data_IF_397750788671
#
_entry.id   IF_397750788671
#
_cell.length_a   1.000
_cell.length_b   1.000
_cell.length_c   1.000
_cell.angle_alpha   90.00
_cell.angle_beta   90.00
_cell.angle_gamma   90.00
#
_symmetry.space_group_name_H-M   'P 1'
#
loop_
_entity.id
_entity.type
_entity.pdbx_description
1 polymer ?
#
# COMPACT_ATOMS: atom_id res chain seq x y z
N UNK A 1 40.90 29.36 -32.12
CA UNK A 1 39.65 29.21 -32.07
C UNK A 1 39.03 30.61 -33.36
N UNK A 2 38.46 30.07 -34.41
CA UNK A 2 37.93 31.36 -34.66
C UNK A 2 36.66 32.35 -34.06
N UNK A 3 36.73 33.29 -34.13
CA UNK A 3 34.93 33.77 -33.67
C UNK A 3 33.99 32.64 -34.29
N UNK A 4 33.80 32.72 -35.78
CA UNK A 4 32.47 32.29 -35.96
C UNK A 4 32.36 30.86 -35.48
N UNK A 5 33.28 29.82 -34.85
CA UNK A 5 33.11 28.60 -34.03
C UNK A 5 32.54 29.04 -32.53
N UNK A 6 33.22 30.25 -31.90
CA UNK A 6 32.43 30.48 -30.82
C UNK A 6 30.91 31.17 -30.63
N UNK A 7 30.83 31.43 -31.58
CA UNK A 7 29.17 31.69 -31.91
C UNK A 7 28.20 30.90 -32.69
N UNK A 8 29.05 29.87 -33.21
CA UNK A 8 28.16 28.85 -33.10
C UNK A 8 27.73 27.82 -32.04
N UNK A 9 28.68 27.92 -31.44
CA UNK A 9 28.80 26.71 -30.11
C UNK A 9 27.67 27.71 -29.07
N UNK A 10 28.16 28.81 -28.92
CA UNK A 10 26.91 29.80 -28.19
C UNK A 10 25.74 29.71 -28.44
N UNK A 11 24.97 29.78 -29.92
CA UNK A 11 23.78 29.57 -30.22
C UNK A 11 23.45 27.89 -30.07
N UNK A 12 24.25 27.04 -30.50
CA UNK A 12 23.91 25.68 -30.22
C UNK A 12 23.49 25.16 -28.64
N UNK A 13 24.05 25.71 -27.33
CA UNK A 13 24.10 25.81 -26.18
C UNK A 13 22.83 26.44 -25.36
N UNK A 14 22.34 27.86 -25.94
CA UNK A 14 21.22 28.80 -25.74
C UNK A 14 20.18 27.95 -26.23
N UNK A 15 20.21 27.50 -27.57
CA UNK A 15 18.86 26.04 -28.07
C UNK A 15 19.02 25.31 -26.98
N UNK A 16 19.96 24.58 -26.52
CA UNK A 16 19.85 23.54 -25.45
C UNK A 16 19.05 24.05 -24.72
N UNK A 17 19.63 25.42 -24.24
CA UNK A 17 19.03 26.08 -22.94
C UNK A 17 17.28 26.15 -22.82
N UNK A 18 17.06 26.57 -23.94
CA UNK A 18 15.49 26.96 -24.41
C UNK A 18 14.83 25.34 -24.84
N UNK A 19 15.13 24.19 -24.97
CA UNK A 19 14.36 23.19 -25.31
C UNK A 19 14.43 22.85 -23.66
N UNK A 20 15.81 22.90 -23.08
CA UNK A 20 15.40 21.99 -21.62
C UNK A 20 14.36 23.13 -20.79
N UNK A 21 14.20 24.01 -21.17
CA UNK A 21 12.91 25.02 -19.86
C UNK A 21 12.06 24.56 -20.18
N UNK A 22 11.81 24.21 -21.82
CA UNK A 22 10.19 23.76 -22.76
C UNK A 22 9.60 22.56 -21.91
N UNK A 23 10.84 21.61 -22.12
CA UNK A 23 10.74 20.14 -21.64
C UNK A 23 10.30 20.46 -20.19
N UNK A 24 10.99 21.52 -19.03
CA UNK A 24 10.91 21.40 -17.77
C UNK A 24 9.02 22.08 -17.23
N UNK A 25 9.07 23.05 -18.37
CA UNK A 25 7.59 23.97 -18.36
C UNK A 25 6.71 22.32 -18.64
N UNK A 26 7.01 21.73 -19.84
CA UNK A 26 5.80 20.72 -19.77
C UNK A 26 5.77 19.75 -19.08
N UNK A 27 6.44 19.28 -18.34
CA UNK A 27 6.34 18.46 -17.39
C UNK A 27 6.04 18.90 -15.75
N UNK A 28 5.81 19.98 -15.27
CA UNK A 28 5.45 20.90 -14.36
C UNK A 28 4.18 21.21 -14.92
N UNK A 29 3.45 21.25 -15.82
CA UNK A 29 2.30 21.54 -16.64
C UNK A 29 1.18 20.82 -16.35
N UNK A 30 1.48 19.60 -16.29
CA UNK A 30 0.04 18.66 -15.81
C UNK A 30 -0.08 18.40 -14.47
N UNK A 31 -0.54 19.73 -14.15
CA UNK A 31 -2.16 19.54 -13.17
C UNK A 31 -3.36 19.02 -14.03
N UNK A 32 -4.04 18.07 -13.45
CA UNK A 32 -5.31 17.68 -13.82
C UNK A 32 -5.99 18.97 -13.64
N UNK A 33 -6.72 19.63 -14.41
CA UNK A 33 -7.85 20.69 -14.39
C UNK A 33 -8.89 19.53 -13.27
N UNK A 34 -8.98 20.45 -12.09
CA UNK A 34 -10.25 19.79 -11.00
C UNK A 34 -11.08 19.94 -11.87
N UNK A 35 -12.06 18.92 -11.88
CA UNK A 35 -13.85 19.33 -11.97
C UNK A 35 -14.59 19.81 -11.15
N UNK A 36 -14.84 21.04 -11.34
CA UNK A 36 -15.93 21.35 -10.31
C UNK A 36 -17.23 20.74 -10.14
N UNK A 37 -17.83 20.92 -9.32
CA UNK A 37 -19.11 20.86 -9.08
C UNK A 37 -19.80 19.58 -8.44
N UNK A 38 -18.75 19.26 -7.41
CA UNK A 38 -19.17 17.76 -6.86
C UNK A 38 -19.05 18.63 -5.24
N UNK A 39 -20.28 19.11 -4.61
CA UNK A 39 -20.27 18.82 -3.48
C UNK A 39 -19.82 17.35 -2.48
N UNK A 40 -19.40 17.48 -1.66
CA UNK A 40 -19.21 15.99 -0.90
C UNK A 40 -20.34 15.90 0.10
N UNK A 41 -21.07 14.64 -0.76
CA UNK A 41 -21.63 14.45 0.21
C UNK A 41 -21.12 13.89 1.39
N UNK A 42 -21.64 14.17 2.64
CA UNK A 42 -21.41 13.60 4.07
C UNK A 42 -19.42 13.68 4.41
N UNK A 43 -19.32 15.27 4.61
CA UNK A 43 -18.62 15.93 5.45
C UNK A 43 -18.98 14.80 6.82
N UNK A 44 -19.45 13.78 7.61
CA UNK A 44 -19.17 13.42 8.43
C UNK A 44 -17.77 14.40 9.59
N UNK A 45 -18.21 14.94 10.66
CA UNK A 45 -17.32 15.65 11.53
C UNK A 45 -16.13 14.26 12.21
N UNK A 46 -15.46 14.57 11.85
CA UNK A 46 -14.11 13.94 12.40
C UNK A 46 -14.33 13.58 14.02
N UNK A 47 -14.55 12.23 14.40
CA UNK A 47 -14.91 11.86 16.14
C UNK A 47 -13.53 12.57 16.70
N UNK A 48 -14.18 13.69 18.12
CA UNK A 48 -13.60 14.04 18.81
C UNK A 48 -12.77 12.54 19.39
N UNK A 49 -11.16 12.60 19.86
CA UNK A 49 -10.25 11.94 19.65
C UNK A 49 -10.68 11.25 20.97
N UNK A 50 -10.91 9.86 20.85
CA UNK A 50 -11.39 8.73 22.01
C UNK A 50 -9.99 8.60 22.88
N UNK A 51 -10.44 8.67 23.67
CA UNK A 51 -9.77 8.39 25.03
C UNK A 51 -8.60 7.29 24.85
N UNK A 52 -7.26 8.02 24.96
CA UNK A 52 -6.08 7.75 25.30
C UNK A 52 -6.00 5.63 25.71
N UNK A 53 -5.90 4.99 25.06
CA UNK A 53 -5.80 3.59 25.23
C UNK A 53 -4.60 3.35 26.15
N UNK A 54 -5.04 2.94 27.43
CA UNK A 54 -4.08 2.15 28.70
C UNK A 54 -2.77 1.41 28.39
N UNK A 55 -2.05 2.25 28.44
CA UNK A 55 -0.28 1.62 27.89
C UNK A 55 -0.10 0.90 29.28
N UNK A 56 0.26 -0.55 28.78
CA UNK A 56 0.81 -1.79 29.01
C UNK A 56 1.95 -1.35 29.58
N UNK A 57 2.14 -2.15 30.81
CA UNK A 57 3.56 -1.70 31.42
C UNK A 57 4.89 -1.96 30.46
N UNK A 58 4.45 -3.46 29.67
CA UNK A 58 5.18 -3.80 28.67
C UNK A 58 5.42 -2.59 27.71
N UNK A 59 5.19 -1.75 27.50
CA UNK A 59 5.38 -0.74 26.97
C UNK A 59 5.94 0.54 27.61
N UNK A 60 6.29 0.50 28.75
CA UNK A 60 7.36 1.43 29.11
C UNK A 60 8.58 1.53 29.04
N UNK A 61 9.47 2.56 28.48
CA UNK A 61 10.60 2.55 28.26
C UNK A 61 11.09 3.60 28.45
N UNK A 62 11.46 3.89 29.53
CA UNK A 62 12.42 5.34 30.25
C UNK A 62 13.25 5.97 29.13
N UNK A 63 13.02 7.40 29.33
CA UNK A 63 13.78 8.39 28.29
C UNK A 63 12.64 8.11 26.97
N UNK A 64 11.92 7.90 26.61
CA UNK A 64 11.10 8.05 25.38
C UNK A 64 9.52 8.97 25.27
N UNK A 65 9.77 9.37 26.58
CA UNK A 65 8.20 10.44 26.78
C UNK A 65 7.57 11.23 25.69
N UNK A 66 9.07 12.13 25.15
CA UNK A 66 8.77 13.62 24.45
C UNK A 66 8.50 12.52 23.05
N UNK A 67 9.39 11.12 22.70
CA UNK A 67 8.68 10.90 21.30
C UNK A 67 7.23 10.11 21.28
N UNK A 68 7.16 9.75 22.59
CA UNK A 68 5.64 8.81 22.29
C UNK A 68 4.63 10.00 22.56
N UNK A 69 4.85 11.02 22.72
CA UNK A 69 3.67 11.99 22.95
C UNK A 69 3.76 12.81 21.38
N UNK A 70 4.90 12.83 20.77
CA UNK A 70 5.15 13.09 19.04
C UNK A 70 4.61 12.30 18.43
N UNK A 71 4.33 11.47 18.66
CA UNK A 71 3.84 10.41 18.23
C UNK A 71 2.28 9.90 18.46
N UNK A 72 1.94 10.44 19.51
CA UNK A 72 0.65 10.69 19.97
C UNK A 72 0.15 12.03 19.22
N UNK A 73 0.69 13.16 19.64
CA UNK A 73 -0.10 14.39 18.61
C UNK A 73 -0.20 14.15 17.18
N UNK A 74 0.70 13.14 16.37
CA UNK A 74 0.80 12.82 14.84
C UNK A 74 0.18 11.98 14.31
N UNK A 75 -0.45 10.68 15.11
CA UNK A 75 -0.89 9.33 14.56
C UNK A 75 -2.39 9.95 13.85
N UNK A 76 -3.17 10.69 14.06
CA UNK A 76 -4.34 11.01 13.60
C UNK A 76 -4.67 12.71 12.87
N UNK A 77 -3.58 13.05 12.90
CA UNK A 77 -3.26 14.52 12.42
C UNK A 77 -2.10 14.73 11.32
N UNK A 78 -1.11 14.08 10.98
CA UNK A 78 0.00 14.32 10.43
C UNK A 78 -0.32 14.65 9.31
N UNK A 79 -0.73 15.69 8.44
CA UNK A 79 -0.53 16.19 6.58
C UNK A 79 0.76 16.02 6.21
N UNK A 80 0.05 14.91 5.46
CA UNK A 80 1.74 14.21 4.62
C UNK A 80 1.02 13.39 3.59
N UNK A 81 1.63 12.72 2.25
CA UNK A 81 1.25 12.26 1.19
C UNK A 81 2.07 11.21 0.52
N UNK A 82 2.18 10.17 1.39
CA UNK A 82 3.60 9.15 1.67
C UNK A 82 3.12 8.11 -0.35
N UNK A 83 1.83 8.59 -0.68
CA UNK A 83 1.67 6.96 -2.12
C UNK A 83 1.15 8.59 -2.86
N UNK A 84 1.56 9.70 -2.93
CA UNK A 84 1.42 10.84 -3.79
C UNK A 84 -0.37 11.40 -3.53
N UNK A 85 -0.82 11.00 -2.24
CA UNK A 85 -2.36 11.36 -2.53
C UNK A 85 -2.62 12.12 -1.00
N UNK A 86 -2.80 13.26 -0.48
CA UNK A 86 -2.74 14.16 1.10
C UNK A 86 -3.84 12.93 1.22
N UNK A 87 -3.17 13.03 3.18
CA UNK A 87 -4.11 11.67 3.95
C UNK A 87 -3.60 12.71 4.97
N UNK A 88 -4.40 12.16 6.08
CA UNK A 88 -4.22 12.59 7.54
C UNK A 88 -4.12 11.64 8.23
N UNK A 89 -2.93 11.73 9.15
CA UNK A 89 -2.09 11.14 9.71
C UNK A 89 -2.45 9.47 9.33
N UNK A 90 -1.21 8.68 9.95
CA UNK A 90 -0.55 7.74 10.16
C UNK A 90 -1.02 6.53 10.59
N UNK A 91 -2.65 6.54 11.61
CA UNK A 91 -3.31 5.35 11.40
C UNK A 91 -3.57 3.95 11.13
N UNK A 92 -3.83 4.32 10.06
CA UNK A 92 -4.07 3.89 8.76
C UNK A 92 -2.93 2.40 8.50
N UNK A 93 -1.77 2.95 8.78
CA UNK A 93 -0.64 2.28 8.89
C UNK A 93 -0.02 1.46 10.28
N UNK A 94 -0.45 1.89 11.43
CA UNK A 94 -0.05 1.13 12.44
C UNK A 94 -0.03 -0.27 12.77
N UNK A 95 -0.58 -0.79 12.26
CA UNK A 95 -0.19 -2.40 12.05
C UNK A 95 0.82 -2.77 11.27
N UNK A 96 0.96 -2.42 10.41
CA UNK A 96 1.91 -2.70 9.52
C UNK A 96 3.57 -1.76 9.99
N UNK A 97 3.33 -0.50 10.27
CA UNK A 97 4.25 -0.25 11.21
C UNK A 97 5.17 -1.03 12.49
N UNK A 98 4.17 -1.65 13.31
CA UNK A 98 4.15 -2.16 14.66
C UNK A 98 4.59 -3.35 13.77
N UNK A 99 4.21 -4.05 13.24
CA UNK A 99 5.20 -5.58 13.17
C UNK A 99 6.51 -5.06 12.16
N UNK A 100 6.92 -4.41 11.00
CA UNK A 100 7.63 -3.69 11.26
C UNK A 100 8.98 -3.36 11.86
N UNK A 101 9.07 -2.93 13.19
CA UNK A 101 9.49 -2.63 13.69
C UNK A 101 9.17 -3.40 15.18
N UNK A 102 8.71 -4.54 15.14
CA UNK A 102 9.11 -5.63 15.91
C UNK A 102 8.69 -5.21 17.28
N UNK A 103 6.84 -4.71 17.52
CA UNK A 103 6.40 -4.57 18.50
C UNK A 103 4.87 -4.77 18.37
N UNK A 104 4.06 -4.86 19.65
CA UNK A 104 2.55 -4.20 19.55
C UNK A 104 2.14 -3.57 20.56
N UNK A 105 3.53 -2.48 20.85
CA UNK A 105 2.92 -1.19 21.65
C UNK A 105 2.21 -0.48 21.32
N UNK A 106 1.01 0.54 21.70
CA UNK A 106 0.64 1.48 20.48
C UNK A 106 1.60 3.24 20.48
N UNK A 107 1.05 3.74 19.38
CA UNK A 107 1.78 4.59 19.38
C UNK A 107 2.23 5.88 19.69
N UNK A 108 1.39 6.20 20.95
CA UNK A 108 1.42 6.77 21.89
C UNK A 108 2.50 6.19 23.44
N UNK A 109 2.84 5.24 23.13
CA UNK A 109 3.80 4.68 24.13
C UNK A 109 5.37 4.63 23.84
N UNK A 110 5.88 5.12 25.31
CA UNK A 110 7.28 5.06 25.29
C UNK A 110 7.78 3.56 24.63
N UNK A 111 7.63 2.35 24.44
CA UNK A 111 7.88 1.11 23.48
C UNK A 111 7.71 1.27 22.37
N UNK A 112 6.82 2.02 21.80
CA UNK A 112 6.51 1.88 20.49
C UNK A 112 8.01 2.83 19.84
N UNK A 113 8.27 4.15 20.64
CA UNK A 113 8.91 5.24 20.35
C UNK A 113 10.39 4.45 20.63
N UNK A 114 10.23 3.58 21.57
CA UNK A 114 11.72 2.92 21.46
C UNK A 114 12.27 1.83 20.56
N UNK A 115 11.06 1.31 20.24
CA UNK A 115 11.48 0.41 18.70
C UNK A 115 10.80 1.03 17.29
N UNK A 116 11.05 1.95 17.40
CA UNK A 116 10.97 2.66 16.05
C UNK A 116 12.13 3.35 15.55
N UNK A 117 12.71 4.29 17.03
CA UNK A 117 14.12 4.63 16.92
C UNK A 117 15.26 3.26 16.73
N UNK A 118 15.41 2.16 17.18
CA UNK A 118 15.80 1.16 16.91
C UNK A 118 16.04 0.64 15.38
N UNK A 119 14.30 0.66 14.94
CA UNK A 119 14.54 0.37 13.40
C UNK A 119 15.17 1.73 12.58
N UNK A 120 14.74 2.64 12.91
CA UNK A 120 15.85 4.30 12.27
C UNK A 120 17.12 4.06 12.51
N UNK A 121 17.69 3.81 13.38
CA UNK A 121 19.06 3.49 13.87
C UNK A 121 19.19 2.20 12.53
N UNK A 122 19.13 0.81 12.59
CA UNK A 122 18.92 -0.18 12.08
C UNK A 122 18.98 0.23 10.03
N UNK A 123 18.32 1.52 9.97
CA UNK A 123 18.04 1.65 8.45
C UNK A 123 18.47 3.01 8.38
N UNK A 124 19.54 3.62 8.89
CA UNK A 124 20.45 4.91 8.77
C UNK A 124 19.52 6.12 8.66
N UNK A 125 18.61 6.05 9.66
CA UNK A 125 17.83 7.31 9.80
C UNK A 125 18.28 7.84 11.19
N UNK A 126 17.97 8.95 11.38
CA UNK A 126 18.11 9.54 12.97
C UNK A 126 16.79 8.90 13.64
N UNK A 127 17.70 8.29 14.88
CA UNK A 127 16.97 7.36 15.86
C UNK A 127 16.09 8.39 16.74
N UNK A 128 15.56 9.26 16.54
CA UNK A 128 14.29 9.88 17.36
C UNK A 128 13.05 9.71 17.95
N UNK A 129 12.85 8.24 17.29
CA UNK A 129 11.79 7.30 17.96
C UNK A 129 10.50 8.05 17.72
N UNK A 130 10.14 9.20 16.39
CA UNK A 130 8.94 9.71 15.95
C UNK A 130 8.60 9.26 14.65
N UNK A 131 7.63 9.03 14.54
CA UNK A 131 7.28 8.51 12.79
C UNK A 131 7.16 9.61 11.90
N UNK A 132 7.81 9.88 11.01
CA UNK A 132 7.68 11.36 10.20
C UNK A 132 7.55 10.85 8.71
N UNK A 133 6.69 11.47 7.84
CA UNK A 133 6.81 10.80 6.51
C UNK A 133 8.02 10.57 5.81
N UNK A 134 8.92 11.37 6.23
CA UNK A 134 10.50 10.80 5.99
C UNK A 134 10.77 9.36 6.13
N UNK A 135 10.73 9.21 7.67
CA UNK A 135 10.98 7.90 8.05
C UNK A 135 9.39 6.66 7.35
N UNK A 136 8.53 7.09 6.87
CA UNK A 136 7.87 6.09 6.60
C UNK A 136 7.98 5.44 5.14
N UNK A 137 8.03 7.04 4.20
CA UNK A 137 8.71 6.98 2.96
C UNK A 137 9.62 5.75 2.78
N UNK A 138 10.95 5.67 3.76
CA UNK A 138 11.64 4.36 4.01
C UNK A 138 11.43 3.40 4.20
N UNK A 139 10.30 3.10 5.42
CA UNK A 139 9.87 1.68 5.58
C UNK A 139 9.34 1.31 4.38
N UNK A 140 8.22 2.09 3.53
CA UNK A 140 7.67 1.89 2.46
C UNK A 140 8.01 1.23 1.55
N UNK A 141 9.67 1.97 1.18
CA UNK A 141 10.39 1.25 0.24
C UNK A 141 10.77 -0.22 0.57
N UNK A 142 11.07 -0.35 1.89
CA UNK A 142 11.72 -1.68 2.75
C UNK A 142 10.66 -2.58 2.33
N UNK A 143 8.96 -2.04 2.55
CA UNK A 143 7.91 -3.72 2.25
C UNK A 143 7.63 -3.07 0.99
N UNK A 144 7.70 -2.13 0.02
CA UNK A 144 7.62 -2.20 -1.10
C UNK A 144 8.51 -3.20 -1.67
N UNK A 145 9.78 -3.15 -2.00
CA UNK A 145 10.88 -4.22 -2.66
C UNK A 145 10.55 -5.32 -1.78
N UNK A 146 9.93 -6.15 -1.37
CA UNK A 146 9.48 -7.32 -0.58
C UNK A 146 8.16 -7.93 -1.79
N UNK A 147 7.88 -6.92 -2.84
CA UNK A 147 7.12 -7.78 -3.79
C UNK A 147 7.30 -7.72 -5.36
N UNK A 148 8.02 -8.90 -5.36
CA UNK A 148 9.10 -8.92 -6.89
C UNK A 148 8.24 -8.41 -7.80
N UNK A 149 6.87 -8.28 -8.07
CA UNK A 149 5.82 -6.85 -9.13
C UNK A 149 7.01 -5.83 -9.32
N UNK A 150 7.28 -5.31 -7.68
CA UNK A 150 7.70 -4.02 -7.47
C UNK A 150 9.21 -3.74 -8.35
N UNK A 151 9.99 -4.78 -8.30
CA UNK A 151 11.11 -5.18 -8.00
C UNK A 151 11.49 -5.40 -10.34
N UNK A 152 10.57 -5.85 -10.89
CA UNK A 152 10.48 -6.08 -11.93
C UNK A 152 9.99 -4.80 -12.86
N UNK A 153 9.04 -3.95 -11.74
CA UNK A 153 7.92 -2.70 -12.53
C UNK A 153 9.09 -1.73 -12.50
N UNK A 154 9.93 -1.59 -11.16
CA UNK A 154 11.31 -0.76 -11.29
C UNK A 154 12.06 -0.53 -12.27
N UNK A 155 12.41 -1.34 -13.30
CA UNK A 155 13.29 -1.44 -13.93
C UNK A 155 12.59 -1.21 -15.60
N UNK A 156 11.00 -0.73 -15.63
CA UNK A 156 10.42 -0.99 -16.72
C UNK A 156 9.81 -2.08 -17.61
N UNK A 157 9.97 -2.87 -16.67
CA UNK A 157 9.40 -4.20 -16.96
C UNK A 157 7.92 -4.37 -16.26
N UNK A 158 6.80 -4.85 -17.16
CA UNK A 158 5.79 -5.58 -17.18
C UNK A 158 5.45 -6.87 -16.90
N UNK A 159 5.66 -7.39 -16.03
CA UNK A 159 5.16 -9.37 -15.81
C UNK A 159 3.92 -9.41 -16.23
N UNK A 160 4.38 -10.80 -17.21
CA UNK A 160 2.77 -10.83 -17.74
C UNK A 160 2.57 -12.86 -16.89
N UNK A 161 1.71 -13.23 -16.71
CA UNK A 161 1.21 -14.42 -15.89
C UNK A 161 1.76 -15.72 -17.02
N UNK A 162 2.59 -16.37 -16.83
CA UNK A 162 2.45 -17.64 -17.66
C UNK A 162 1.33 -18.47 -17.97
N UNK A 163 1.59 -19.36 -19.25
CA UNK A 163 0.02 -19.93 -19.42
C UNK A 163 -0.62 -20.37 -18.44
N UNK A 164 -0.12 -21.31 -17.03
CA UNK A 164 -1.00 -21.57 -16.43
C UNK A 164 -1.35 -21.47 -15.59
N UNK A 165 -3.02 -20.73 -15.03
CA UNK A 165 -3.54 -20.57 -14.56
C UNK A 165 -4.80 -21.14 -13.85
N UNK A 166 -5.30 -21.50 -12.82
CA UNK A 166 -6.25 -22.63 -12.19
C UNK A 166 -7.41 -21.59 -11.97
N UNK A 167 -8.54 -22.01 -11.72
CA UNK A 167 -9.83 -21.49 -10.74
C UNK A 167 -9.82 -21.81 -9.65
N UNK A 168 -9.70 -20.91 -8.69
CA UNK A 168 -10.55 -21.07 -7.61
C UNK A 168 -11.95 -22.15 -6.97
N UNK A 169 -12.11 -22.26 -6.27
CA UNK A 169 -13.50 -22.83 -6.25
C UNK A 169 -14.30 -21.63 -5.83
N UNK A 170 -15.79 -21.70 -6.24
CA UNK A 170 -16.47 -20.77 -6.05
C UNK A 170 -16.89 -19.78 -4.72
N UNK A 171 -16.78 -20.81 -3.70
CA UNK A 171 -16.59 -20.36 -2.56
C UNK A 171 -15.81 -20.09 -2.08
N UNK A 172 -14.75 -19.99 -2.75
CA UNK A 172 -13.01 -18.99 -2.34
C UNK A 172 -13.15 -17.87 -3.09
N UNK A 173 -14.41 -17.25 -4.13
CA UNK A 173 -14.66 -16.38 -4.60
C UNK A 173 -15.46 -15.46 -3.97
N UNK A 174 -15.58 -13.97 -3.33
CA UNK A 174 -16.12 -13.03 -2.77
C UNK A 174 -17.13 -12.80 -3.50
N UNK A 175 -18.28 -13.45 -3.04
CA UNK A 175 -19.83 -13.12 -3.53
C UNK A 175 -20.20 -14.17 -4.22
N UNK A 176 -19.04 -15.45 -4.38
CA UNK A 176 -19.68 -16.64 -5.58
C UNK A 176 -18.99 -16.62 -6.42
N UNK A 177 -18.15 -15.50 -7.19
CA UNK A 177 -17.10 -15.09 -7.86
C UNK A 177 -16.26 -15.81 -8.42
N UNK A 178 -16.05 -16.46 -9.44
CA UNK A 178 -15.04 -17.24 -9.89
C UNK A 178 -13.87 -16.16 -10.68
N UNK A 179 -13.03 -16.71 -9.43
CA UNK A 179 -11.45 -16.19 -9.84
C UNK A 179 -10.20 -17.04 -10.16
N UNK A 180 -9.41 -16.58 -10.22
CA UNK A 180 -8.25 -17.26 -11.20
C UNK A 180 -6.52 -16.93 -10.65
N UNK A 181 -5.97 -18.12 -10.23
CA UNK A 181 -4.72 -17.91 -9.94
C UNK A 181 -3.70 -18.50 -10.19
N UNK A 182 -2.29 -18.42 -10.25
CA UNK A 182 -1.25 -19.63 -10.59
C UNK A 182 -1.49 -20.66 -9.41
N UNK A 183 -1.04 -22.28 -9.76
CA UNK A 183 -1.94 -23.16 -9.21
C UNK A 183 -1.40 -23.28 -7.57
N UNK A 184 0.07 -22.71 -7.64
CA UNK A 184 1.15 -22.63 -6.60
C UNK A 184 0.50 -21.78 -5.30
N UNK A 185 0.21 -20.93 -5.89
CA UNK A 185 -0.34 -19.28 -4.92
C UNK A 185 -1.60 -19.50 -5.03
N UNK A 186 -2.48 -20.42 -5.14
CA UNK A 186 -3.70 -21.01 -4.83
C UNK A 186 -3.02 -22.12 -3.81
N UNK A 187 -2.64 -22.75 -4.02
CA UNK A 187 -2.40 -23.33 -2.81
C UNK A 187 -2.12 -23.03 -1.56
N UNK A 188 -0.74 -22.09 -1.81
CA UNK A 188 -0.62 -21.22 -0.69
C UNK A 188 -1.47 -20.70 0.10
N UNK A 189 -2.42 -19.81 -0.84
CA UNK A 189 -3.19 -19.01 -0.53
C UNK A 189 -4.64 -20.17 0.63
N UNK A 190 -4.72 -21.12 0.22
CA UNK A 190 -5.23 -22.29 0.79
C UNK A 190 -4.95 -22.48 2.33
N UNK A 191 -3.43 -22.76 2.40
CA UNK A 191 -3.02 -22.87 3.59
C UNK A 191 -2.57 -21.73 4.70
N UNK A 192 -2.67 -20.55 3.81
CA UNK A 192 -2.77 -19.27 4.52
C UNK A 192 -4.36 -19.14 5.16
N UNK A 193 -5.73 -19.17 4.63
CA UNK A 193 -6.92 -18.89 4.74
C UNK A 193 -6.88 -20.30 5.83
N UNK A 194 -6.71 -21.52 5.81
CA UNK A 194 -7.31 -22.69 6.88
C UNK A 194 -5.98 -21.98 8.24
N UNK A 195 -4.84 -21.65 8.26
CA UNK A 195 -4.16 -21.14 9.49
C UNK A 195 -5.12 -19.95 10.07
N UNK A 196 -5.60 -19.45 9.17
CA UNK A 196 -5.92 -17.95 9.63
C UNK A 196 -7.44 -18.43 10.74
N UNK A 197 -8.16 -19.06 10.01
CA UNK A 197 -9.44 -19.47 10.57
C UNK A 197 -9.63 -20.50 11.57
N UNK A 198 -7.87 -21.12 11.91
CA UNK A 198 -7.64 -22.15 12.93
C UNK A 198 -7.56 -21.38 14.36
N UNK A 199 -6.71 -20.45 13.72
CA UNK A 199 -5.49 -19.35 14.94
C UNK A 199 -6.45 -17.70 15.26
N UNK A 200 -7.85 -17.45 14.93
CA UNK A 200 -8.50 -16.63 14.67
C UNK A 200 -9.97 -16.92 15.13
N UNK A 201 -10.63 -17.37 15.71
CA UNK A 201 -12.36 -17.53 15.48
C UNK A 201 -13.17 -16.13 15.29
N UNK A 202 -12.84 -15.28 15.27
CA UNK A 202 -13.21 -13.95 14.62
C UNK A 202 -12.69 -13.89 13.02
N UNK A 203 -11.92 -14.87 12.34
CA UNK A 203 -11.50 -14.83 10.92
C UNK A 203 -12.62 -16.08 10.52
N UNK A 204 -12.64 -17.00 11.62
CA UNK A 204 -13.79 -17.85 11.19
C UNK A 204 -15.08 -18.08 10.96
N UNK A 205 -15.51 -16.72 11.75
CA UNK A 205 -16.93 -17.00 12.19
C UNK A 205 -18.34 -16.33 10.69
N UNK A 206 -16.40 -15.17 10.01
CA UNK A 206 -17.32 -14.52 8.84
C UNK A 206 -16.73 -15.10 7.72
N UNK A 207 -17.70 -16.14 6.85
CA UNK A 207 -17.37 -16.55 5.61
C UNK A 207 -16.56 -15.79 4.80
N UNK A 208 -17.23 -14.36 4.67
CA UNK A 208 -16.36 -13.58 3.93
C UNK A 208 -14.75 -13.47 3.85
N UNK A 209 -14.50 -13.38 5.54
CA UNK A 209 -13.43 -13.37 5.53
C UNK A 209 -12.33 -14.59 4.57
N UNK A 210 -11.47 -13.58 4.00
CA UNK A 210 -10.38 -14.20 3.26
C UNK A 210 -10.59 -14.52 1.77
N UNK A 211 -12.01 -14.68 1.52
CA UNK A 211 -12.44 -14.47 0.03
C UNK A 211 -11.69 -13.87 -0.90
N UNK A 212 -11.23 -14.31 -1.76
CA UNK A 212 -11.05 -13.82 -2.92
C UNK A 212 -12.05 -12.38 -4.53
N UNK A 213 -11.64 -11.31 -4.15
CA UNK A 213 -12.49 -10.51 -4.94
C UNK A 213 -12.27 -10.17 -6.22
N UNK A 214 -10.73 -10.22 -6.05
CA UNK A 214 -10.02 -9.95 -7.75
C UNK A 214 -8.48 -11.15 -7.35
N UNK A 215 -8.44 -11.65 -8.56
CA UNK A 215 -7.05 -12.31 -9.11
C UNK A 215 -6.56 -12.16 -9.92
N UNK A 216 -5.88 -13.24 -10.66
CA UNK A 216 -5.92 -12.66 -12.32
C UNK A 216 -6.27 -12.09 -12.81
N UNK A 217 -6.03 -10.65 -13.71
CA UNK A 217 -6.60 -10.39 -14.83
C UNK A 217 -5.61 -10.41 -15.86
N UNK A 218 -6.64 -11.19 -17.39
CA UNK A 218 -5.81 -10.85 -18.43
C UNK A 218 -5.30 -9.90 -19.08
N UNK A 219 -3.95 -9.74 -19.38
CA UNK A 219 -3.29 -9.27 -20.60
C UNK A 219 -4.47 -8.21 -21.54
N UNK A 220 -4.80 -9.56 -22.37
CA UNK A 220 -5.65 -9.40 -23.52
C UNK A 220 -6.96 -8.76 -23.18
N UNK A 221 -7.59 -9.27 -22.21
CA UNK A 221 -8.83 -8.37 -22.18
C UNK A 221 -8.94 -7.56 -21.56
N UNK A 222 -8.02 -6.87 -20.54
CA UNK A 222 -7.49 -5.91 -20.24
C UNK A 222 -6.90 -4.76 -21.41
N UNK A 223 -6.33 -5.12 -22.61
CA UNK A 223 -6.14 -4.46 -23.59
C UNK A 223 -7.31 -4.10 -24.41
N UNK A 224 -8.27 -4.96 -24.75
CA UNK A 224 -9.27 -5.17 -25.29
C UNK A 224 -10.21 -4.03 -24.61
N UNK A 225 -10.78 -4.47 -23.52
CA UNK A 225 -11.52 -3.33 -22.53
C UNK A 225 -11.27 -1.73 -22.93
N UNK A 226 -9.88 -1.87 -22.74
CA UNK A 226 -8.87 -0.39 -22.87
C UNK A 226 -9.56 -0.09 -24.10
N UNK A 227 -9.21 -0.56 -25.23
CA UNK A 227 -9.40 -0.08 -26.44
C UNK A 227 -11.07 0.18 -26.77
N UNK A 228 -11.72 -0.18 -26.37
CA UNK A 228 -13.44 -0.23 -25.97
C UNK A 228 -13.54 0.92 -25.16
N UNK A 229 -13.11 1.18 -23.88
CA UNK A 229 -13.76 2.17 -23.25
C UNK A 229 -12.92 3.70 -22.97
N UNK A 230 -11.55 3.30 -23.38
CA UNK A 230 -10.71 4.58 -23.45
C UNK A 230 -9.89 4.85 -22.05
N UNK A 231 -10.23 4.41 -21.00
CA UNK A 231 -9.76 4.09 -19.97
C UNK A 231 -8.62 3.32 -19.45
N UNK A 232 -7.68 3.34 -20.30
CA UNK A 232 -6.06 2.30 -20.40
C UNK A 232 -5.59 3.12 -19.30
N UNK A 233 -4.89 3.38 -18.76
CA UNK A 233 -4.23 3.74 -17.41
C UNK A 233 -4.90 4.96 -16.63
N UNK A 234 -4.90 4.72 -15.19
CA UNK A 234 -5.67 5.46 -13.89
C UNK A 234 -5.38 4.65 -12.74
N UNK A 235 -5.89 5.14 -11.91
CA UNK A 235 -6.12 5.21 -10.57
C UNK A 235 -7.12 3.88 -10.39
N UNK A 236 -8.13 3.37 -10.90
CA UNK A 236 -8.86 2.88 -10.94
C UNK A 236 -8.23 1.18 -11.63
N UNK A 237 -7.55 1.55 -12.87
CA UNK A 237 -6.39 0.13 -13.75
C UNK A 237 -5.41 0.54 -14.28
N UNK A 238 -4.23 0.17 -13.69
CA UNK A 238 -3.45 0.26 -14.54
C UNK A 238 -2.92 -0.51 -15.18
N UNK A 239 -2.07 -0.16 -16.41
CA UNK A 239 -1.80 -1.18 -17.80
C UNK A 239 -1.20 -2.28 -17.10
N UNK A 240 -0.02 -1.67 -16.09
CA UNK A 240 0.56 -2.83 -15.47
C UNK A 240 0.55 -2.82 -13.78
N UNK A 241 -0.57 -4.33 -13.70
CA UNK A 241 -0.44 -4.44 -12.18
C UNK A 241 -0.26 -5.64 -12.02
N UNK A 242 0.01 -5.91 -10.48
CA UNK A 242 0.62 -7.18 -10.26
C UNK A 242 -0.62 -8.13 -10.49
N UNK A 243 -1.98 -7.99 -10.55
CA UNK A 243 -2.92 -9.14 -10.94
C UNK A 243 -2.79 -10.06 -12.04
N UNK A 244 -1.65 -9.18 -13.27
CA UNK A 244 -1.41 -9.87 -14.81
C UNK A 244 -0.60 -11.17 -14.54
N UNK A 245 0.41 -10.89 -13.61
CA UNK A 245 1.38 -12.39 -12.83
C UNK A 245 0.45 -13.75 -12.36
N UNK A 246 -1.05 -13.56 -11.83
CA UNK A 246 -1.82 -14.62 -11.36
C UNK A 246 -0.93 -14.62 -9.97
N UNK A 247 -0.46 -13.83 -9.87
CA UNK A 247 0.21 -14.17 -7.83
C UNK A 247 -0.36 -12.95 -7.03
N UNK A 248 -1.01 -12.06 -7.06
CA UNK A 248 -1.50 -11.17 -6.95
C UNK A 248 -3.01 -11.87 -6.49
N UNK A 249 -3.59 -11.04 -5.32
CA UNK A 249 -5.27 -11.20 -4.73
C UNK A 249 -5.32 -10.24 -3.89
N UNK A 250 -6.90 -9.59 -4.48
CA UNK A 250 -7.27 -9.10 -3.85
C UNK A 250 -8.49 -9.64 -2.45
N UNK A 251 -8.23 -9.87 -1.02
CA UNK A 251 -8.70 -10.95 -0.64
C UNK A 251 -9.48 -9.39 0.59
N UNK A 252 -10.58 -10.44 1.11
CA UNK A 252 -12.00 -9.58 2.02
C UNK A 252 -11.04 -9.73 3.38
N UNK A 253 -10.75 -8.09 3.50
CA UNK A 253 -10.27 -8.46 5.51
C UNK A 253 -11.20 -7.26 6.12
N UNK A 254 -12.61 -7.47 5.74
CA UNK A 254 -13.52 -6.23 5.66
C UNK A 254 -13.76 -5.23 5.22
N UNK A 255 -14.82 -4.48 5.48
CA UNK A 255 -15.39 -2.99 4.95
C UNK A 255 -16.16 -2.15 5.91
N UNK A 256 -16.13 -1.03 5.88
CA UNK A 256 -16.57 0.31 6.52
C UNK A 256 -17.98 0.34 5.87
N UNK A 257 -19.06 0.44 6.83
CA UNK A 257 -20.31 0.37 6.25
C UNK A 257 -20.22 1.57 5.02
N UNK A 258 -20.94 1.29 3.77
CA UNK A 258 -21.40 2.46 2.40
C UNK A 258 -19.85 2.07 2.11
N UNK A 259 -19.14 1.30 2.39
CA UNK A 259 -17.65 0.98 1.44
C UNK A 259 -17.71 -0.38 0.62
N UNK A 260 -17.04 -0.42 -0.55
CA UNK A 260 -17.23 -1.44 -1.26
C UNK A 260 -15.74 -1.69 -0.80
N UNK A 261 -15.26 -3.26 -0.82
CA UNK A 261 -13.80 -4.16 -0.02
C UNK A 261 -13.04 -3.50 -0.69
N UNK A 262 -12.34 -2.81 -1.98
CA UNK A 262 -11.51 -2.34 -2.97
C UNK A 262 -11.73 -1.03 -2.77
N UNK A 263 -12.05 -0.15 -1.79
CA UNK A 263 -12.36 1.15 -1.62
C UNK A 263 -11.21 2.00 -0.75
N UNK A 264 -10.13 2.67 -1.53
CA UNK A 264 -9.08 3.00 -1.16
C UNK A 264 -9.55 4.89 -0.08
N UNK A 265 -10.99 4.95 0.26
CA UNK A 265 -11.29 5.38 1.02
C UNK A 265 -10.72 5.45 2.46
N UNK A 266 -9.89 6.86 3.12
CA UNK A 266 -9.16 6.72 4.54
C UNK A 266 -10.07 5.95 5.68
N UNK A 267 -11.16 6.65 5.75
CA UNK A 267 -12.06 5.51 6.36
C UNK A 267 -12.38 4.67 6.67
N UNK A 268 -12.15 3.45 5.10
CA UNK A 268 -12.48 2.09 4.97
C UNK A 268 -11.36 1.36 4.79
N UNK A 269 -9.78 2.41 4.47
CA UNK A 269 -8.44 1.62 5.33
C UNK A 269 -8.96 1.52 6.29
N UNK A 270 -9.19 2.76 7.45
CA UNK A 270 -8.76 2.65 8.59
C UNK A 270 -9.28 1.11 9.60
N UNK A 271 -10.56 0.83 9.03
CA UNK A 271 -11.64 0.45 9.46
C UNK A 271 -10.90 -1.06 9.10
N UNK A 272 -10.46 -1.84 7.74
CA UNK A 272 -9.58 -2.47 7.87
C UNK A 272 -8.64 -2.91 7.72
N UNK A 273 -7.57 -2.03 8.41
CA UNK A 273 -6.73 -2.23 8.82
C UNK A 273 -6.71 -2.49 10.61
N UNK A 274 -7.56 -2.35 11.58
CA UNK A 274 -8.25 -2.78 12.73
C UNK A 274 -8.71 -3.75 12.67
N UNK A 275 -9.30 -4.62 11.58
CA UNK A 275 -9.99 -5.67 11.68
C UNK A 275 -8.86 -7.10 12.17
N UNK A 276 -9.10 -7.93 12.82
CA UNK A 276 -8.87 -9.26 13.08
C UNK A 276 -8.10 -10.06 11.87
N UNK A 277 -8.73 -10.19 10.65
CA UNK A 277 -8.10 -10.81 9.94
C UNK A 277 -6.74 -9.27 9.17
N UNK A 278 -7.11 -8.40 9.18
CA UNK A 278 -5.76 -7.73 8.22
C UNK A 278 -4.83 -8.20 9.55
N UNK A 279 -4.82 -7.99 10.51
CA UNK A 279 -3.81 -7.69 12.07
C UNK A 279 -3.23 -8.77 12.13
N UNK A 280 -3.67 -10.35 11.68
CA UNK A 280 -3.31 -11.62 11.44
C UNK A 280 -2.35 -11.59 10.24
N UNK A 281 -2.75 -11.51 8.75
CA UNK A 281 -2.13 -11.45 7.95
C UNK A 281 -0.77 -10.82 7.77
N UNK A 282 -0.95 -9.30 8.51
CA UNK A 282 0.41 -8.59 8.51
C UNK A 282 1.52 -9.37 9.37
N UNK A 283 1.23 -10.25 10.27
CA UNK A 283 2.16 -10.96 11.36
C UNK A 283 2.04 -12.38 10.80
N UNK A 284 1.39 -13.01 9.75
CA UNK A 284 1.17 -14.02 9.43
C UNK A 284 1.24 -14.58 7.94
N UNK A 285 0.94 -13.74 7.00
CA UNK A 285 1.02 -13.78 5.71
C UNK A 285 2.57 -14.55 5.26
N UNK A 286 3.32 -13.64 5.29
CA UNK A 286 4.89 -14.05 5.17
C UNK A 286 5.37 -15.52 4.99
N UNK A 287 4.73 -16.05 6.65
CA UNK A 287 5.21 -17.82 6.65
C UNK A 287 4.64 -18.62 5.57
N UNK A 288 3.61 -18.13 4.78
CA UNK A 288 3.03 -18.47 3.45
C UNK A 288 3.50 -18.05 2.09
N UNK A 289 4.22 -16.99 2.32
CA UNK A 289 4.61 -16.17 0.89
C UNK A 289 4.15 -15.10 0.07
N UNK A 290 3.05 -14.79 1.33
CA UNK A 290 2.49 -13.48 0.93
C UNK A 290 3.01 -12.73 1.69
N UNK A 291 2.87 -11.33 0.93
CA UNK A 291 3.46 -9.60 1.21
C UNK A 291 2.31 -8.94 0.77
N UNK A 292 2.10 -7.77 1.51
CA UNK A 292 1.33 -6.81 1.30
C UNK A 292 1.45 -5.56 0.48
N UNK A 293 0.53 -4.85 -0.52
CA UNK A 293 1.14 -3.64 -0.85
C UNK A 293 0.44 -2.86 0.40
N UNK A 294 1.45 -1.87 0.94
CA UNK A 294 1.00 -1.05 2.22
C UNK A 294 0.05 -0.09 1.88
N UNK A 295 0.17 0.73 1.06
CA UNK A 295 -1.51 0.94 0.64
C UNK A 295 -2.98 0.58 0.90
N UNK A 296 -2.82 -0.87 0.25
CA UNK A 296 -4.07 -1.35 0.26
C UNK A 296 -4.18 -2.52 0.47
N UNK A 297 -5.13 -2.72 2.25
CA UNK A 297 -5.03 -3.49 3.05
C UNK A 297 -5.46 -5.09 2.50
N UNK A 298 -6.35 -4.67 1.34
CA UNK A 298 -6.69 -6.04 0.87
C UNK A 298 -5.87 -6.73 -0.29
N UNK A 299 -4.57 -6.20 -0.74
CA UNK A 299 -4.10 -6.48 -1.57
C UNK A 299 -2.66 -6.76 -1.48
N UNK A 300 -2.70 -8.39 -1.47
CA UNK A 300 -1.77 -9.24 -1.07
C UNK A 300 -0.81 -10.06 -2.40
N UNK A 301 0.72 -10.30 -2.68
CA UNK A 301 0.95 -11.24 -3.28
C UNK A 301 1.99 -11.93 -2.84
N UNK A 302 1.60 -13.11 -3.85
CA UNK A 302 2.38 -14.54 -3.53
C UNK A 302 3.84 -14.30 -3.66
N UNK A 303 4.97 -14.41 -3.65
CA UNK A 303 6.58 -14.46 -4.08
C UNK A 303 6.91 -15.56 -3.84
N UNK A 304 6.34 -16.65 -3.45
CA UNK A 304 6.89 -18.13 -3.63
C UNK A 304 7.53 -18.59 -5.06
N UNK A 305 7.25 -18.05 -6.18
CA UNK A 305 8.12 -17.92 -7.97
C UNK A 305 7.79 -16.21 -8.05
N UNK A 306 8.58 -16.28 -9.63
CA UNK A 306 8.88 -15.36 -9.59
C UNK A 306 7.79 -15.07 -11.09
N UNK A 307 7.40 -13.45 -10.77
CA UNK A 307 6.30 -13.40 -11.80
C UNK A 307 6.62 -13.07 -13.21
#
# INVERSE_FOLDING_TARGET
>A
MKLRDIIRFLWATAAAVVLLLILFLRVTGCAPLSPEGRKPVGSAEAPAGGPAMPVSTQCRAAGWTTAAEGNAASVRSLAWAPFGRQEAGWEVYVTLIQSEIGTDCPPNSEGFARALADWQRQNNQSPDGVMSEAVFVAMKGTVQTRRDFVRFTSTGLCPETPDLISAARIEEGYGGKQVWMRPRALAAYRQMVAAARAEVPEIAADPRNLTIFSGYRSPSADAARCQAEGNCDGIVRARCSAHRTGLAADLYVGQAPGFGPDSSADANRLYMTGTPTYRWLVKNARRFGFVNYPFEPWHWEWTGESP
#
